data_IF_423949593036
#
_entry.id   IF_423949593036
#
_cell.length_a   1.000
_cell.length_b   1.000
_cell.length_c   1.000
_cell.angle_alpha   90.00
_cell.angle_beta   90.00
_cell.angle_gamma   90.00
#
_symmetry.space_group_name_H-M   'P 1'
#
loop_
_entity.id
_entity.type
_entity.pdbx_description
1 polymer ?
#
# COMPACT_ATOMS: atom_id res chain seq x y z
N UNK A 1 -16.79 -29.99 -14.71
CA UNK A 1 -15.71 -29.33 -13.79
C UNK A 1 -14.58 -29.39 -13.92
N UNK A 2 -14.18 -30.90 -13.33
CA UNK A 2 -12.57 -30.99 -13.29
C UNK A 2 -11.44 -31.07 -14.24
N UNK A 3 -12.23 -31.47 -15.75
CA UNK A 3 -11.48 -31.53 -16.72
C UNK A 3 -11.54 -29.95 -17.39
N UNK A 4 -11.92 -29.18 -17.46
CA UNK A 4 -11.88 -28.06 -17.25
C UNK A 4 -10.51 -27.09 -16.60
N UNK A 5 -10.67 -27.49 -15.25
CA UNK A 5 -9.45 -26.40 -14.23
C UNK A 5 -8.86 -27.43 -14.69
N UNK A 6 -8.49 -28.86 -14.94
CA UNK A 6 -7.33 -29.21 -15.22
C UNK A 6 -6.81 -28.67 -16.59
N UNK A 7 -7.48 -28.47 -17.98
CA UNK A 7 -7.03 -28.17 -18.67
C UNK A 7 -6.65 -26.45 -18.74
N UNK A 8 -7.35 -25.66 -18.09
CA UNK A 8 -6.39 -24.45 -17.60
C UNK A 8 -5.53 -24.31 -16.94
N UNK A 9 -5.45 -25.01 -15.59
CA UNK A 9 -3.85 -24.60 -15.02
C UNK A 9 -2.80 -25.58 -15.66
N UNK A 10 -3.11 -27.05 -16.87
CA UNK A 10 -2.07 -27.18 -17.71
C UNK A 10 -2.10 -26.53 -18.48
N UNK A 11 -2.11 -24.96 -19.05
CA UNK A 11 -2.27 -24.54 -20.23
C UNK A 11 -1.05 -24.02 -20.60
N UNK A 12 -0.30 -23.40 -21.70
CA UNK A 12 0.52 -22.89 -21.79
C UNK A 12 0.70 -21.45 -20.86
N UNK A 13 -0.63 -21.12 -20.98
CA UNK A 13 -0.77 -19.30 -20.56
C UNK A 13 -0.67 -19.12 -18.89
N UNK A 14 -1.61 -20.31 -18.65
CA UNK A 14 -1.24 -20.56 -17.29
C UNK A 14 0.06 -20.13 -16.63
N UNK A 15 0.68 -21.60 -17.43
CA UNK A 15 1.84 -21.39 -16.78
C UNK A 15 3.01 -20.54 -16.99
N UNK A 16 2.64 -19.90 -18.78
CA UNK A 16 3.64 -18.76 -18.69
C UNK A 16 3.45 -17.43 -17.55
N UNK A 17 2.06 -17.45 -17.17
CA UNK A 17 1.76 -16.18 -16.52
C UNK A 17 2.26 -16.59 -15.16
N UNK A 18 2.28 -17.41 -14.66
CA UNK A 18 2.59 -18.03 -13.18
C UNK A 18 3.91 -18.23 -13.37
N UNK A 19 4.77 -18.66 -14.30
CA UNK A 19 6.51 -17.92 -14.03
C UNK A 19 6.76 -16.37 -14.49
N UNK A 20 5.77 -15.63 -15.19
CA UNK A 20 5.95 -14.22 -15.16
C UNK A 20 6.07 -13.68 -13.64
N UNK A 21 4.76 -14.32 -12.90
CA UNK A 21 4.68 -13.81 -11.47
C UNK A 21 5.67 -14.38 -10.23
N UNK A 22 5.86 -15.55 -10.93
CA UNK A 22 7.34 -16.15 -9.76
C UNK A 22 8.55 -16.00 -9.94
N UNK A 23 8.95 -15.04 -10.78
CA UNK A 23 9.85 -14.31 -11.48
C UNK A 23 10.20 -13.07 -10.46
N UNK A 24 11.36 -12.82 -9.25
CA UNK A 24 11.21 -11.96 -8.37
C UNK A 24 11.56 -10.83 -8.89
N UNK A 25 11.48 -9.73 -8.56
CA UNK A 25 12.06 -8.29 -8.76
C UNK A 25 13.59 -8.28 -7.87
N UNK A 26 14.28 -6.83 -8.19
CA UNK A 26 15.44 -6.61 -7.83
C UNK A 26 15.06 -6.21 -6.55
N UNK A 27 14.12 -5.53 -6.31
CA UNK A 27 13.57 -5.34 -4.84
C UNK A 27 12.89 -5.66 -3.58
N UNK A 28 12.83 -7.15 -4.52
CA UNK A 28 12.01 -8.08 -3.55
C UNK A 28 12.80 -8.41 -2.21
N UNK A 29 13.98 -8.41 -2.48
CA UNK A 29 15.20 -9.47 -1.47
C UNK A 29 15.38 -8.15 -0.74
N UNK A 30 14.70 -7.10 -1.01
CA UNK A 30 15.76 -6.04 -0.56
C UNK A 30 14.45 -5.55 0.47
N UNK A 31 13.56 -5.70 0.34
CA UNK A 31 12.12 -5.51 1.12
C UNK A 31 12.02 -4.01 1.13
N UNK A 32 12.01 -3.64 -0.53
CA UNK A 32 11.96 -2.10 -0.86
C UNK A 32 11.00 -1.93 -2.02
N UNK A 33 9.84 -2.82 -2.39
CA UNK A 33 8.93 -2.86 -3.28
C UNK A 33 7.74 -1.27 -3.16
N UNK A 34 7.96 -1.20 -2.09
CA UNK A 34 6.88 0.10 -1.78
C UNK A 34 7.32 0.77 -0.98
N UNK A 35 8.71 1.17 -1.09
CA UNK A 35 8.98 2.47 0.28
C UNK A 35 9.15 3.56 -1.35
N UNK A 36 8.71 4.78 -1.21
CA UNK A 36 8.37 5.64 -1.45
C UNK A 36 9.59 6.33 -1.57
N UNK A 37 10.45 6.36 -0.88
CA UNK A 37 12.46 7.24 -0.96
C UNK A 37 12.53 5.96 -1.86
N UNK A 38 12.22 5.13 -2.44
CA UNK A 38 13.00 3.69 -3.21
C UNK A 38 12.57 4.41 -4.48
N UNK A 39 11.14 4.65 -4.64
CA UNK A 39 10.69 4.78 -6.09
C UNK A 39 11.12 6.12 -6.14
N UNK A 40 11.23 7.32 -5.68
CA UNK A 40 12.21 8.44 -5.90
C UNK A 40 13.52 8.01 -6.35
N UNK A 41 14.28 7.29 -5.89
CA UNK A 41 15.56 6.85 -5.94
C UNK A 41 15.87 6.37 -7.84
N UNK A 42 14.86 5.54 -8.11
CA UNK A 42 14.85 4.80 -9.13
C UNK A 42 14.38 5.96 -10.41
N UNK A 43 13.20 6.94 -10.01
CA UNK A 43 12.89 8.14 -10.86
C UNK A 43 14.14 9.30 -10.77
N UNK A 44 14.90 9.71 -9.88
CA UNK A 44 16.15 10.21 -9.67
C UNK A 44 17.04 9.70 -10.92
N UNK A 45 17.50 8.13 -10.75
CA UNK A 45 18.14 7.90 -11.61
C UNK A 45 18.13 7.82 -12.95
N UNK A 46 16.76 7.71 -13.51
CA UNK A 46 16.15 7.63 -14.59
C UNK A 46 15.53 8.53 -15.37
N UNK A 47 15.25 9.56 -14.37
CA UNK A 47 15.42 11.43 -15.16
C UNK A 47 16.76 11.78 -15.36
N UNK A 48 17.78 11.44 -14.77
CA UNK A 48 19.22 12.37 -14.56
C UNK A 48 19.76 11.45 -16.23
N UNK A 49 20.23 12.61 -17.33
CA UNK A 49 21.09 12.29 -18.37
C UNK A 49 22.13 11.72 -17.67
N UNK A 50 22.88 12.19 -16.62
CA UNK A 50 24.23 12.31 -16.11
C UNK A 50 24.16 10.77 -15.74
N UNK A 51 23.75 9.98 -15.26
CA UNK A 51 23.54 8.74 -14.55
C UNK A 51 22.89 7.42 -15.93
N UNK A 52 21.86 7.83 -16.67
CA UNK A 52 21.05 7.50 -17.74
C UNK A 52 21.81 8.59 -18.54
N UNK A 53 23.02 7.68 -19.45
CA UNK A 53 23.34 8.60 -20.53
C UNK A 53 22.66 8.34 -22.22
N UNK A 54 22.34 6.76 -21.85
CA UNK A 54 21.34 6.30 -22.97
C UNK A 54 20.50 6.64 -23.44
N UNK A 55 19.85 7.00 -22.20
CA UNK A 55 18.58 8.03 -22.28
C UNK A 55 18.53 9.27 -22.68
N UNK A 56 19.49 9.72 -22.40
CA UNK A 56 19.63 11.47 -21.97
C UNK A 56 18.62 11.99 -20.87
N UNK A 57 18.27 13.52 -22.22
CA UNK A 57 16.76 14.00 -21.93
C UNK A 57 15.67 13.49 -22.10
N UNK A 58 15.27 12.33 -23.01
CA UNK A 58 13.79 11.75 -23.14
C UNK A 58 13.14 11.71 -21.93
N UNK A 59 13.36 11.18 -20.95
CA UNK A 59 12.38 10.63 -19.63
C UNK A 59 11.96 12.03 -18.97
N UNK A 60 12.86 13.03 -19.05
CA UNK A 60 12.21 14.61 -18.61
C UNK A 60 11.28 15.11 -20.03
N UNK A 61 11.94 14.83 -21.11
CA UNK A 61 10.84 15.45 -22.14
C UNK A 61 9.59 14.80 -21.75
N UNK A 62 9.14 13.65 -21.95
CA UNK A 62 8.30 12.33 -22.04
C UNK A 62 7.09 13.00 -20.64
N UNK A 63 7.76 13.15 -19.35
CA UNK A 63 7.35 13.53 -18.17
C UNK A 63 7.08 15.00 -18.45
N UNK A 64 7.29 15.83 -19.54
CA UNK A 64 6.63 17.01 -19.56
C UNK A 64 5.76 17.28 -20.64
N UNK A 65 5.78 15.98 -21.63
CA UNK A 65 4.68 16.01 -22.39
C UNK A 65 3.71 15.95 -21.83
N UNK A 66 3.51 14.53 -21.26
CA UNK A 66 2.79 13.80 -20.03
C UNK A 66 1.67 15.23 -19.06
N UNK A 67 2.84 15.50 -18.49
CA UNK A 67 2.32 16.94 -17.52
C UNK A 67 1.37 18.14 -18.31
N UNK A 68 1.89 18.11 -19.53
CA UNK A 68 1.76 19.61 -20.40
C UNK A 68 0.24 19.04 -20.86
N UNK A 69 -0.09 17.83 -21.15
CA UNK A 69 -1.58 17.61 -20.88
C UNK A 69 -2.45 17.88 -20.14
N UNK A 70 -2.50 17.75 -19.15
CA UNK A 70 -3.23 17.80 -17.82
C UNK A 70 -3.44 19.48 -17.64
N UNK A 71 -2.57 20.02 -18.01
CA UNK A 71 -2.50 21.67 -17.61
C UNK A 71 -3.52 22.81 -18.13
N UNK A 72 -4.46 23.23 -17.20
CA UNK A 72 -5.23 24.23 -17.90
C UNK A 72 -4.96 25.20 -17.48
N UNK A 73 -4.90 26.32 -18.13
CA UNK A 73 -4.37 27.82 -18.34
C UNK A 73 -5.49 28.70 -18.98
N UNK A 74 -5.81 29.67 -18.44
CA UNK A 74 -5.93 31.26 -19.49
C UNK A 74 -4.84 31.85 -19.70
N UNK A 75 -3.86 31.82 -18.93
CA UNK A 75 -2.09 32.30 -19.49
C UNK A 75 -2.09 31.97 -21.18
N UNK A 76 -1.94 33.28 -22.45
CA UNK A 76 -1.64 32.28 -23.22
C UNK A 76 -0.18 32.32 -23.32
N UNK A 77 0.55 33.16 -22.68
CA UNK A 77 2.54 32.02 -22.73
C UNK A 77 2.44 31.30 -22.30
N UNK A 78 1.41 31.07 -21.61
CA UNK A 78 1.56 29.24 -20.67
C UNK A 78 0.87 28.12 -21.75
N UNK A 79 0.20 29.01 -22.42
CA UNK A 79 -0.56 28.09 -23.61
C UNK A 79 0.24 27.78 -24.63
N UNK A 80 1.02 28.41 -25.10
CA UNK A 80 2.10 28.74 -26.36
C UNK A 80 2.88 27.52 -25.47
N UNK A 81 3.75 27.64 -24.38
CA UNK A 81 4.87 26.86 -23.62
C UNK A 81 4.76 25.40 -23.90
N UNK A 82 2.78 25.17 -23.39
CA UNK A 82 2.40 23.99 -23.63
C UNK A 82 2.22 23.48 -24.68
N UNK A 83 2.10 23.55 -25.91
CA UNK A 83 1.98 23.81 -27.15
C UNK A 83 3.15 22.83 -27.53
N UNK A 84 4.50 23.99 -27.52
CA UNK A 84 5.96 23.62 -27.69
C UNK A 84 5.89 22.56 -26.87
N UNK A 85 5.74 22.15 -26.11
CA UNK A 85 6.50 21.09 -24.71
C UNK A 85 5.21 19.49 -25.69
N UNK A 86 4.08 19.72 -25.81
CA UNK A 86 3.65 18.47 -26.50
C UNK A 86 4.40 18.21 -27.83
N UNK A 87 4.03 18.99 -28.78
CA UNK A 87 5.15 18.84 -29.82
C UNK A 87 6.54 18.85 -29.74
N UNK A 88 7.35 18.65 -28.74
CA UNK A 88 8.64 18.69 -28.63
C UNK A 88 9.37 19.52 -29.56
N UNK A 89 9.00 21.14 -29.84
CA UNK A 89 9.33 21.79 -30.82
C UNK A 89 10.36 22.80 -29.46
N UNK A 90 10.96 22.71 -28.57
CA UNK A 90 11.76 23.42 -27.64
C UNK A 90 12.67 22.89 -27.54
N UNK A 91 13.75 23.40 -26.84
CA UNK A 91 15.22 23.42 -26.26
C UNK A 91 15.44 23.44 -24.34
N UNK A 92 16.14 22.25 -24.33
CA UNK A 92 16.02 22.19 -22.45
C UNK A 92 17.48 21.83 -22.31
N UNK A 93 17.73 22.73 -21.18
CA UNK A 93 19.07 22.92 -20.70
C UNK A 93 18.40 22.57 -19.05
N UNK A 94 19.26 21.83 -18.22
CA UNK A 94 19.36 21.26 -16.72
C UNK A 94 19.69 22.60 -15.96
N UNK A 95 19.20 23.23 -15.34
CA UNK A 95 20.07 24.36 -14.88
C UNK A 95 20.56 23.67 -13.08
N UNK A 96 19.69 23.27 -12.77
CA UNK A 96 19.79 22.43 -11.44
C UNK A 96 19.53 21.31 -11.35
N UNK A 97 20.87 19.96 -10.80
CA UNK A 97 20.82 18.55 -11.42
C UNK A 97 19.73 18.24 -10.46
N UNK A 98 19.12 17.03 -11.06
CA UNK A 98 18.33 15.98 -10.70
C UNK A 98 18.64 15.62 -9.24
N UNK A 99 18.13 16.16 -7.95
CA UNK A 99 18.32 15.29 -7.03
C UNK A 99 16.75 14.90 -6.06
N UNK A 100 17.17 13.97 -5.06
CA UNK A 100 15.80 13.33 -4.58
C UNK A 100 16.27 13.51 -3.15
N UNK A 101 15.48 13.81 -2.46
CA UNK A 101 15.03 14.12 -0.67
C UNK A 101 16.00 15.49 -0.89
N UNK A 102 15.69 16.59 -1.70
CA UNK A 102 15.74 17.79 -1.62
C UNK A 102 14.91 18.99 -0.44
N UNK A 103 15.93 19.60 0.59
CA UNK A 103 15.42 19.98 1.35
C UNK A 103 14.78 21.26 1.10
N UNK A 104 13.49 21.90 1.42
CA UNK A 104 13.03 23.37 0.95
C UNK A 104 13.74 24.25 1.43
N UNK A 105 14.19 24.28 2.81
CA UNK A 105 14.69 25.67 3.21
C UNK A 105 16.47 25.70 2.44
N UNK A 106 16.73 24.71 1.88
CA UNK A 106 18.20 24.76 1.03
C UNK A 106 17.58 25.12 -0.38
N UNK A 107 16.42 25.45 -1.12
CA UNK A 107 15.75 25.98 -2.27
C UNK A 107 15.36 27.78 -1.82
N UNK A 108 15.12 27.76 -0.73
CA UNK A 108 14.52 28.79 -0.37
C UNK A 108 14.97 29.93 0.58
N UNK A 109 16.22 29.19 0.82
CA UNK A 109 16.91 30.14 2.14
C UNK A 109 16.53 30.21 3.63
N UNK A 110 15.90 29.51 4.01
CA UNK A 110 15.43 29.38 5.27
C UNK A 110 15.43 27.79 5.76
N UNK A 111 14.91 27.89 7.27
CA UNK A 111 15.68 26.52 7.93
C UNK A 111 14.44 25.52 8.11
N UNK A 112 13.35 25.13 6.66
CA UNK A 112 12.83 24.49 6.18
C UNK A 112 13.45 22.86 6.30
N UNK A 113 12.77 22.51 7.09
CA UNK A 113 13.27 20.30 7.17
C UNK A 113 12.23 19.72 5.79
N UNK A 114 11.68 19.85 5.54
CA UNK A 114 10.40 19.59 4.45
C UNK A 114 11.57 19.24 3.24
N UNK A 115 10.79 17.95 2.98
CA UNK A 115 11.72 17.69 1.71
C UNK A 115 10.90 17.21 0.52
N UNK A 116 11.35 17.44 -0.46
CA UNK A 116 10.54 16.94 -2.05
C UNK A 116 11.31 16.25 -2.26
N UNK A 117 10.60 15.02 -2.97
CA UNK A 117 11.25 13.57 -3.55
C UNK A 117 11.88 14.16 -4.67
N UNK A 118 11.70 14.39 -5.86
CA UNK A 118 12.43 14.93 -6.80
C UNK A 118 12.57 16.53 -7.10
N UNK A 119 13.24 16.65 -7.50
CA UNK A 119 13.74 18.41 -7.52
C UNK A 119 14.84 18.41 -8.96
N UNK A 120 14.41 19.07 -9.77
CA UNK A 120 15.34 19.94 -11.04
C UNK A 120 14.71 21.10 -11.12
N UNK A 121 15.77 22.32 -11.85
CA UNK A 121 15.36 23.01 -12.09
C UNK A 121 15.75 23.30 -14.32
N UNK A 122 14.75 23.61 -14.88
CA UNK A 122 15.04 23.35 -15.99
C UNK A 122 15.24 24.58 -16.80
N UNK A 123 15.53 24.99 -18.00
CA UNK A 123 15.97 25.97 -18.73
C UNK A 123 15.01 25.60 -20.19
N UNK A 124 14.17 26.40 -20.15
CA UNK A 124 13.27 25.72 -21.57
C UNK A 124 12.91 26.78 -22.79
N UNK A 125 13.30 26.89 -23.65
CA UNK A 125 13.53 27.52 -24.79
C UNK A 125 12.48 27.13 -26.07
N UNK A 126 11.91 28.41 -26.77
CA UNK A 126 11.00 28.04 -27.93
C UNK A 126 11.55 29.24 -29.00
N UNK A 127 11.71 29.18 -30.29
CA UNK A 127 11.50 30.25 -31.05
C UNK A 127 9.55 30.85 -31.30
N UNK A 128 9.85 32.13 -31.31
CA UNK A 128 8.99 32.59 -31.59
C UNK A 128 9.08 33.67 -32.60
N UNK A 129 8.77 33.29 -34.29
CA UNK A 129 9.04 33.86 -35.25
C UNK A 129 10.57 33.37 -35.84
N UNK A 130 10.90 34.44 -36.62
CA UNK A 130 12.56 34.56 -37.51
C UNK A 130 13.63 34.40 -36.53
N UNK A 131 13.08 35.07 -35.29
CA UNK A 131 14.69 35.86 -34.46
C UNK A 131 14.16 35.86 -33.41
N UNK A 132 13.64 35.82 -32.18
CA UNK A 132 13.18 35.45 -31.33
C UNK A 132 13.01 34.28 -30.62
N UNK A 133 13.54 33.97 -29.52
CA UNK A 133 13.43 32.83 -28.27
C UNK A 133 13.25 33.46 -27.27
N UNK A 134 12.17 32.92 -26.53
CA UNK A 134 11.11 32.72 -25.48
C UNK A 134 12.09 31.54 -24.33
N UNK A 135 12.00 31.86 -23.13
CA UNK A 135 12.99 31.25 -22.32
C UNK A 135 12.08 31.45 -21.05
N UNK A 136 11.78 30.39 -20.86
CA UNK A 136 11.45 30.39 -19.29
C UNK A 136 12.26 29.11 -18.21
N UNK A 137 11.30 29.36 -17.06
CA UNK A 137 12.50 29.00 -16.29
C UNK A 137 11.49 28.07 -15.09
N UNK A 138 11.68 26.67 -15.41
CA UNK A 138 10.65 25.57 -14.89
C UNK A 138 11.13 24.90 -13.84
N UNK A 139 10.81 25.79 -12.34
CA UNK A 139 11.02 24.38 -11.37
C UNK A 139 10.50 23.21 -11.54
N UNK A 140 10.78 21.84 -11.51
CA UNK A 140 10.21 20.69 -11.37
C UNK A 140 10.28 19.59 -9.95
N UNK A 141 8.90 19.57 -9.56
CA UNK A 141 9.16 18.81 -7.85
C UNK A 141 8.04 18.20 -7.96
N UNK A 142 8.30 16.56 -7.81
CA UNK A 142 7.81 15.38 -7.62
C UNK A 142 7.38 14.94 -6.43
N UNK A 143 6.30 15.22 -6.04
CA UNK A 143 5.81 14.58 -4.73
C UNK A 143 5.52 12.66 -4.97
N UNK A 144 5.62 12.03 -4.22
CA UNK A 144 5.54 10.52 -4.37
C UNK A 144 4.73 9.75 -3.64
N UNK A 145 3.49 9.80 -3.12
CA UNK A 145 3.15 8.88 -2.35
C UNK A 145 1.91 7.80 -3.02
N UNK A 146 2.10 6.51 -1.98
CA UNK A 146 2.08 5.11 -2.27
C UNK A 146 0.86 4.72 -1.20
N UNK A 147 0.96 5.05 -0.48
CA UNK A 147 -0.24 4.78 0.88
C UNK A 147 -0.73 5.78 1.57
N UNK A 148 -0.34 7.06 1.47
CA UNK A 148 -0.92 7.88 2.25
C UNK A 148 -1.38 8.88 0.98
N UNK A 149 -2.42 9.71 1.56
CA UNK A 149 -2.89 10.89 0.73
C UNK A 149 -1.92 11.90 1.05
N UNK A 150 -2.03 13.08 0.16
CA UNK A 150 -1.52 14.01 0.49
C UNK A 150 -1.72 14.61 1.99
N UNK A 151 -0.49 15.00 2.98
CA UNK A 151 -0.59 15.44 4.16
C UNK A 151 -0.91 16.92 4.11
N UNK A 152 -2.12 17.60 5.01
CA UNK A 152 -2.52 19.15 4.64
C UNK A 152 -1.41 19.69 4.47
N UNK A 153 -1.57 20.77 3.55
CA UNK A 153 -0.13 21.58 2.93
C UNK A 153 1.39 20.75 2.69
N UNK A 154 1.48 20.01 2.37
CA UNK A 154 3.18 19.66 1.62
C UNK A 154 3.02 20.44 0.27
N UNK A 155 1.59 20.24 -0.45
CA UNK A 155 2.07 20.87 -1.86
C UNK A 155 1.65 22.23 -1.84
N UNK A 156 1.19 23.00 -0.47
CA UNK A 156 1.02 24.27 -0.45
C UNK A 156 2.76 24.86 0.12
N UNK A 157 3.51 23.77 0.36
CA UNK A 157 5.42 24.62 0.38
C UNK A 157 5.86 24.56 -0.63
N UNK A 158 5.30 23.48 -1.90
CA UNK A 158 6.04 23.89 -2.93
C UNK A 158 6.10 25.29 -3.57
N UNK A 159 4.73 25.75 -4.39
CA UNK A 159 4.81 26.78 -4.63
C UNK A 159 5.98 28.18 -4.11
N UNK A 160 5.93 28.50 -2.67
CA UNK A 160 6.79 28.95 -2.07
C UNK A 160 8.16 28.90 -2.72
N UNK A 161 8.71 27.47 -2.04
CA UNK A 161 9.86 27.45 -2.93
C UNK A 161 10.31 27.31 -3.78
N UNK A 162 9.24 27.48 -5.06
CA UNK A 162 9.55 27.87 -6.59
C UNK A 162 9.74 29.04 -6.69
N UNK A 163 9.32 29.85 -5.37
CA UNK A 163 8.75 31.38 -6.09
C UNK A 163 10.10 32.34 -6.34
N UNK A 164 11.88 31.55 -5.74
CA UNK A 164 12.70 32.03 -6.02
C UNK A 164 13.45 32.75 -7.39
N UNK A 165 12.94 31.49 -8.78
CA UNK A 165 13.17 32.03 -9.76
C UNK A 165 12.96 33.23 -10.63
N UNK A 166 12.25 34.15 -10.74
CA UNK A 166 12.36 35.65 -10.92
C UNK A 166 10.66 35.56 -12.14
N UNK A 167 10.68 36.17 -12.96
CA UNK A 167 9.39 36.45 -13.64
C UNK A 167 8.78 35.64 -14.69
N UNK A 168 10.29 34.92 -15.68
CA UNK A 168 9.52 34.36 -16.54
C UNK A 168 10.06 32.73 -16.20
N UNK A 169 9.19 32.43 -14.69
CA UNK A 169 9.07 30.89 -14.58
C UNK A 169 7.94 30.75 -14.74
N UNK A 170 7.67 29.19 -14.85
CA UNK A 170 6.91 28.28 -14.76
C UNK A 170 7.07 27.26 -14.30
N UNK A 171 6.66 27.55 -12.96
CA UNK A 171 6.86 25.83 -11.58
C UNK A 171 5.64 24.59 -12.04
N UNK A 172 6.53 23.18 -11.94
CA UNK A 172 5.55 22.70 -11.90
C UNK A 172 5.60 21.66 -11.03
N UNK A 173 4.19 21.35 -10.29
CA UNK A 173 4.56 20.24 -9.33
C UNK A 173 3.72 19.27 -9.42
N UNK A 174 3.87 17.72 -9.40
CA UNK A 174 3.69 16.50 -10.01
C UNK A 174 3.25 15.76 -8.36
N UNK A 175 2.27 15.52 -8.55
CA UNK A 175 1.71 14.57 -7.54
C UNK A 175 1.73 13.32 -7.87
N UNK A 176 2.31 12.43 -7.91
CA UNK A 176 2.32 10.99 -8.44
C UNK A 176 1.71 10.27 -7.35
N UNK A 177 0.48 9.09 -7.47
CA UNK A 177 -0.29 8.40 -6.83
C UNK A 177 -0.54 7.20 -7.42
N UNK A 178 -0.93 6.00 -6.58
CA UNK A 178 -1.63 5.29 -7.38
C UNK A 178 -2.40 5.00 -8.41
N UNK A 179 -3.42 6.04 -8.08
CA UNK A 179 -4.92 6.71 -9.06
C UNK A 179 -4.94 8.07 -9.51
N UNK A 180 -3.90 8.38 -9.45
CA UNK A 180 -3.64 10.15 -9.45
C UNK A 180 -4.07 10.88 -9.33
N UNK A 181 -4.62 11.06 -7.89
CA UNK A 181 -5.59 11.35 -7.02
C UNK A 181 -5.16 13.51 -7.40
N UNK A 182 -6.54 13.24 -6.80
CA UNK A 182 -7.14 14.92 -6.75
C UNK A 182 -5.79 15.81 -6.11
N UNK A 183 -5.36 16.88 -6.37
CA UNK A 183 -4.33 17.36 -5.59
C UNK A 183 -5.29 18.77 -5.00
N UNK A 184 -4.67 19.33 -3.56
CA UNK A 184 -5.21 20.29 -3.06
C UNK A 184 -4.85 21.80 -3.46
N UNK A 185 -3.66 21.63 -4.09
CA UNK A 185 -3.27 23.22 -4.13
C UNK A 185 -3.15 23.16 -6.48
N UNK A 186 -3.11 24.15 -7.03
CA UNK A 186 -3.47 24.48 -8.28
C UNK A 186 -2.61 24.35 -9.18
N UNK A 187 -1.50 24.24 -8.67
CA UNK A 187 0.12 24.08 -9.10
C UNK A 187 0.55 22.90 -9.55
N UNK A 188 0.17 21.90 -8.53
CA UNK A 188 0.13 20.45 -8.98
C UNK A 188 -0.52 20.12 -9.63
N UNK A 189 0.22 18.67 -10.41
CA UNK A 189 -0.66 17.68 -11.99
C UNK A 189 -0.65 16.45 -10.85
N UNK A 190 -1.77 16.03 -10.80
CA UNK A 190 -1.94 15.05 -10.54
C UNK A 190 -1.65 13.86 -11.99
N UNK A 191 -0.62 13.04 -11.27
CA UNK A 191 -0.60 12.07 -12.37
C UNK A 191 -0.22 10.48 -11.21
N UNK A 192 -1.04 9.45 -12.57
CA UNK A 192 -0.90 7.75 -11.82
C UNK A 192 0.58 7.28 -12.27
N UNK A 193 1.05 6.11 -11.43
CA UNK A 193 1.79 5.45 -11.82
C UNK A 193 1.41 4.77 -12.98
N UNK A 194 0.30 4.40 -13.25
CA UNK A 194 -0.24 3.61 -15.02
C UNK A 194 0.52 5.04 -15.93
N UNK A 195 0.11 6.17 -15.75
CA UNK A 195 0.26 7.21 -16.59
C UNK A 195 1.86 7.22 -16.94
N UNK A 196 2.30 7.26 -16.03
CA UNK A 196 3.98 6.93 -15.76
C UNK A 196 4.26 5.93 -16.55
N UNK A 197 3.90 5.02 -16.26
CA UNK A 197 4.44 3.56 -16.75
C UNK A 197 4.31 3.74 -18.70
N UNK A 198 3.02 3.79 -19.09
CA UNK A 198 2.38 3.86 -19.97
C UNK A 198 3.14 5.01 -21.14
N UNK A 199 3.62 6.40 -20.58
CA UNK A 199 3.41 7.69 -21.29
C UNK A 199 5.26 7.82 -20.91
N UNK A 200 6.04 7.18 -20.11
CA UNK A 200 7.38 7.87 -19.93
C UNK A 200 8.40 6.44 -19.81
N UNK A 201 7.59 5.26 -19.09
CA UNK A 201 9.03 4.62 -19.01
C UNK A 201 8.92 3.10 -20.45
N UNK A 202 7.63 2.92 -20.08
CA UNK A 202 7.15 1.61 -20.85
C UNK A 202 8.08 2.33 -22.72
N UNK A 203 7.93 3.36 -23.40
CA UNK A 203 8.16 3.46 -24.39
C UNK A 203 9.48 3.76 -25.00
N UNK A 204 10.54 3.86 -23.54
CA UNK A 204 12.06 4.29 -23.79
C UNK A 204 12.64 2.89 -23.14
N UNK A 205 11.48 1.65 -22.49
CA UNK A 205 12.59 0.52 -22.28
C UNK A 205 13.50 0.12 -23.33
N UNK A 206 13.71 0.13 -24.80
CA UNK A 206 14.09 0.04 -25.97
C UNK A 206 15.48 0.66 -26.03
N UNK A 207 15.25 1.87 -25.47
CA UNK A 207 16.35 2.95 -25.32
C UNK A 207 17.44 2.62 -24.54
N UNK A 208 16.95 1.97 -22.94
CA UNK A 208 18.25 2.00 -22.61
C UNK A 208 19.25 1.16 -22.56
N UNK A 209 20.31 1.61 -22.21
CA UNK A 209 21.74 1.02 -22.17
C UNK A 209 21.60 -0.97 -21.72
N UNK A 210 21.53 -1.83 -22.62
CA UNK A 210 21.55 -3.39 -21.89
C UNK A 210 21.72 -3.71 -20.78
N UNK A 211 23.09 -3.28 -20.26
CA UNK A 211 23.77 -3.23 -19.05
C UNK A 211 22.74 -3.20 -17.75
N UNK A 212 22.01 -1.82 -18.29
CA UNK A 212 20.58 -1.04 -17.03
C UNK A 212 19.33 -1.60 -17.46
N UNK A 213 19.06 -2.36 -18.71
CA UNK A 213 17.72 -2.80 -18.71
C UNK A 213 16.94 -3.57 -18.03
N UNK A 214 17.98 -4.65 -17.36
CA UNK A 214 17.06 -5.32 -16.15
C UNK A 214 17.01 -4.62 -15.13
N UNK A 215 17.63 -3.43 -14.79
CA UNK A 215 16.57 -3.14 -13.76
C UNK A 215 15.42 -2.16 -14.16
N UNK A 216 15.58 -1.58 -15.06
CA UNK A 216 14.09 -0.88 -15.81
C UNK A 216 12.95 -1.87 -15.86
N UNK A 217 12.97 -3.08 -16.60
CA UNK A 217 11.85 -4.26 -16.76
C UNK A 217 12.22 -4.50 -15.00
N UNK A 218 12.92 -5.04 -13.98
CA UNK A 218 12.67 -5.35 -13.23
C UNK A 218 11.72 -4.16 -11.95
N UNK A 219 11.79 -2.86 -12.39
CA UNK A 219 11.14 -1.98 -11.83
C UNK A 219 9.92 -2.28 -12.44
N UNK A 220 9.93 -1.88 -13.30
CA UNK A 220 8.22 -2.50 -14.33
C UNK A 220 7.18 -3.15 -13.62
N UNK A 221 8.01 -4.19 -13.57
CA UNK A 221 7.74 -5.93 -12.91
C UNK A 221 7.37 -5.86 -11.67
N UNK A 222 8.04 -4.83 -10.67
CA UNK A 222 7.57 -4.50 -9.37
C UNK A 222 6.61 -3.60 -9.14
N UNK A 223 5.89 -2.78 -10.08
CA UNK A 223 4.89 -1.73 -10.14
C UNK A 223 3.28 -3.07 -9.78
N UNK A 224 3.77 -3.94 -10.77
CA UNK A 224 2.14 -4.62 -10.57
C UNK A 224 2.50 -6.00 -9.52
N UNK A 225 3.54 -6.01 -8.91
CA UNK A 225 3.52 -7.02 -7.37
C UNK A 225 2.89 -6.61 -6.50
N UNK A 226 1.61 -7.61 -6.10
CA UNK A 226 1.72 -7.78 -4.93
C UNK A 226 1.98 -8.09 -4.06
N UNK A 227 2.27 -6.91 -2.51
CA UNK A 227 2.77 -7.75 -1.50
C UNK A 227 2.01 -8.37 -0.52
N UNK A 228 2.58 -9.45 -0.19
CA UNK A 228 1.86 -9.99 1.04
C UNK A 228 1.89 -9.80 2.43
N UNK A 229 1.60 -8.71 2.68
CA UNK A 229 1.94 -7.97 3.87
C UNK A 229 0.89 -7.35 4.37
N UNK A 230 0.47 -7.53 5.76
CA UNK A 230 -0.63 -7.27 6.30
C UNK A 230 -1.24 -6.12 6.25
N UNK A 231 -0.67 -4.79 5.20
CA UNK A 231 -0.88 -4.07 5.19
C UNK A 231 -1.06 -3.56 3.93
N UNK A 232 -0.45 -3.75 2.58
CA UNK A 232 -1.00 -3.19 1.63
C UNK A 232 -0.74 -4.00 0.37
N UNK A 233 -1.85 -4.23 -0.14
CA UNK A 233 -2.16 -4.92 -1.53
C UNK A 233 -2.19 -3.84 -2.41
N UNK A 234 -1.39 -3.32 -2.92
CA UNK A 234 -1.35 -2.26 -3.86
C UNK A 234 -0.70 -2.19 -5.22
N UNK A 235 -1.40 -2.55 -6.15
CA UNK A 235 -0.79 -2.46 -7.45
C UNK A 235 -0.81 -1.10 -8.04
N UNK A 236 0.16 -0.91 -8.53
CA UNK A 236 0.58 0.47 -8.79
C UNK A 236 0.72 0.97 -9.97
N UNK A 237 0.74 -0.13 -10.97
CA UNK A 237 0.79 0.43 -12.55
C UNK A 237 0.89 -1.13 -12.70
N UNK A 238 0.25 -1.64 -14.21
CA UNK A 238 0.53 -2.85 -15.58
C UNK A 238 0.96 -2.82 -16.53
N UNK A 239 2.01 -3.56 -16.21
CA UNK A 239 3.04 -3.19 -18.16
C UNK A 239 1.74 -3.99 -19.31
N UNK A 240 1.82 -3.19 -20.66
CA UNK A 240 1.98 -3.95 -21.65
C UNK A 240 1.94 -5.62 -21.78
N UNK A 241 2.89 -5.83 -21.43
CA UNK A 241 3.45 -7.32 -21.45
C UNK A 241 2.38 -8.11 -20.62
N UNK A 242 2.29 -7.62 -19.45
CA UNK A 242 1.72 -8.10 -18.62
C UNK A 242 0.08 -8.54 -18.89
N UNK A 243 -0.45 -7.19 -19.28
CA UNK A 243 -1.79 -7.38 -20.15
C UNK A 243 -2.26 -8.08 -21.35
N UNK A 244 -1.01 -8.65 -22.23
CA UNK A 244 -1.15 -8.90 -23.31
C UNK A 244 -1.07 -10.92 -22.70
N UNK A 245 -0.05 -11.34 -21.83
CA UNK A 245 -0.18 -12.54 -21.29
C UNK A 245 -1.63 -12.76 -20.06
N UNK A 246 -2.24 -11.74 -19.67
CA UNK A 246 -3.38 -11.60 -18.70
C UNK A 246 -4.84 -11.82 -20.02
N UNK A 247 -4.71 -11.42 -20.96
CA UNK A 247 -5.62 -11.17 -21.61
C UNK A 247 -5.57 -12.70 -22.56
N UNK A 248 -4.46 -13.45 -22.74
CA UNK A 248 -3.88 -14.34 -23.44
C UNK A 248 -4.79 -15.91 -21.91
N UNK A 249 -4.60 -15.42 -21.24
CA UNK A 249 -5.10 -16.51 -20.39
C UNK A 249 -6.67 -16.44 -19.70
N UNK A 250 -7.06 -15.36 -19.93
CA UNK A 250 -8.37 -15.42 -20.03
C UNK A 250 -9.53 -15.97 -21.05
N UNK A 251 -8.97 -15.54 -22.24
CA UNK A 251 -9.36 -16.36 -23.93
C UNK A 251 -9.57 -17.70 -23.32
N UNK A 252 -8.80 -18.41 -22.38
CA UNK A 252 -8.71 -19.93 -22.55
C UNK A 252 -10.33 -20.28 -21.75
N UNK A 253 -10.69 -19.45 -20.40
CA UNK A 253 -11.77 -19.82 -20.19
C UNK A 253 -12.25 -18.71 -19.29
N UNK A 254 -12.40 -17.23 -19.62
CA UNK A 254 -13.16 -15.82 -18.57
C UNK A 254 -13.81 -16.60 -17.66
N UNK A 255 -15.18 -17.52 -17.97
CA UNK A 255 -16.33 -17.45 -16.74
C UNK A 255 -15.61 -18.37 -15.90
N UNK A 256 -14.77 -19.43 -16.05
CA UNK A 256 -14.11 -20.22 -14.87
C UNK A 256 -13.51 -19.45 -14.02
N UNK A 257 -12.33 -19.17 -14.84
CA UNK A 257 -11.65 -17.90 -13.90
C UNK A 257 -12.40 -17.11 -13.09
N UNK A 258 -13.36 -16.74 -13.79
CA UNK A 258 -14.02 -15.54 -12.78
C UNK A 258 -14.84 -16.26 -11.66
N UNK A 259 -15.30 -17.47 -12.24
CA UNK A 259 -15.84 -18.85 -11.23
C UNK A 259 -14.78 -18.97 -9.87
N UNK A 260 -13.51 -19.30 -10.14
CA UNK A 260 -12.69 -19.25 -9.02
C UNK A 260 -12.37 -18.18 -8.17
N UNK A 261 -12.53 -16.77 -8.49
CA UNK A 261 -12.49 -15.66 -7.61
C UNK A 261 -14.17 -15.37 -7.25
N UNK A 262 -14.93 -15.27 -7.40
CA UNK A 262 -16.70 -15.45 -6.93
C UNK A 262 -16.87 -16.22 -6.05
N UNK A 263 -16.54 -17.65 -6.49
CA UNK A 263 -16.37 -18.28 -4.97
C UNK A 263 -15.93 -17.84 -4.01
N UNK A 264 -14.62 -17.37 -3.50
CA UNK A 264 -14.10 -16.33 -2.40
C UNK A 264 -15.05 -15.51 -1.67
N UNK A 265 -15.52 -14.83 -2.44
CA UNK A 265 -16.62 -13.44 -2.40
C UNK A 265 -17.49 -13.54 -2.07
N UNK A 266 -18.42 -12.69 -1.26
CA UNK A 266 -19.97 -12.37 -1.14
C UNK A 266 -19.87 -11.40 -2.75
N UNK A 267 -21.18 -11.62 -2.98
CA UNK A 267 -21.57 -11.13 -3.90
C UNK A 267 -21.46 -9.70 -4.06
N UNK A 268 -21.88 -8.68 -3.27
CA UNK A 268 -21.55 -7.53 -3.53
C UNK A 268 -19.61 -7.01 -3.79
N UNK A 269 -18.89 -7.41 -3.03
CA UNK A 269 -17.60 -7.50 -3.15
C UNK A 269 -17.35 -8.07 -4.61
N UNK A 270 -17.09 -9.50 -5.19
CA UNK A 270 -17.47 -9.80 -6.54
C UNK A 270 -17.94 -8.94 -7.89
N UNK A 271 -18.80 -8.64 -7.68
CA UNK A 271 -19.93 -7.37 -8.52
C UNK A 271 -19.11 -6.44 -8.36
N UNK A 272 -18.28 -5.68 -7.80
CA UNK A 272 -17.56 -4.62 -8.02
C UNK A 272 -16.25 -4.33 -8.92
N UNK A 273 -15.80 -5.99 -8.43
CA UNK A 273 -14.81 -5.99 -9.17
C UNK A 273 -14.67 -6.35 -10.59
N UNK A 274 -15.34 -7.51 -10.98
CA UNK A 274 -15.57 -8.13 -12.00
C UNK A 274 -17.09 -8.03 -12.88
N UNK A 275 -17.88 -6.81 -11.83
CA UNK A 275 -19.10 -6.67 -12.54
C UNK A 275 -20.15 -7.44 -12.87
N UNK A 276 -21.53 -7.04 -12.83
CA UNK A 276 -22.65 -8.12 -12.41
C UNK A 276 -22.67 -8.86 -13.88
N UNK A 277 -22.69 -8.55 -15.12
CA UNK A 277 -22.92 -9.80 -15.94
C UNK A 277 -21.59 -10.48 -16.19
N UNK A 278 -20.53 -10.48 -15.85
CA UNK A 278 -19.52 -11.44 -15.71
C UNK A 278 -19.50 -12.28 -14.19
N UNK A 279 -20.51 -11.73 -13.07
CA UNK A 279 -20.52 -12.16 -11.88
C UNK A 279 -21.57 -12.88 -12.02
N UNK A 280 -22.50 -12.75 -13.02
CA UNK A 280 -23.88 -13.76 -13.02
C UNK A 280 -23.48 -15.06 -13.70
N UNK A 281 -22.92 -15.19 -15.26
CA UNK A 281 -22.08 -16.22 -15.74
C UNK A 281 -20.97 -16.95 -14.85
N UNK A 282 -20.21 -16.10 -14.18
CA UNK A 282 -19.39 -17.11 -13.09
C UNK A 282 -19.97 -17.76 -12.27
N UNK A 283 -20.87 -17.18 -11.24
CA UNK A 283 -21.36 -17.80 -10.36
C UNK A 283 -22.60 -19.50 -10.74
N UNK A 284 -22.59 -18.73 -11.85
CA UNK A 284 -23.98 -20.41 -12.26
C UNK A 284 -22.38 -21.44 -12.59
N UNK A 285 -21.51 -21.20 -12.33
CA UNK A 285 -20.69 -22.80 -12.77
C UNK A 285 -20.17 -22.90 -11.23
N UNK A 286 -20.53 -22.10 -10.18
CA UNK A 286 -20.14 -22.49 -8.30
C UNK A 286 -21.52 -23.40 -8.23
N UNK A 287 -21.59 -24.78 -7.53
CA UNK A 287 -22.20 -25.54 -7.10
C UNK A 287 -21.52 -26.25 -5.80
N UNK A 288 -22.31 -26.89 -4.73
CA UNK A 288 -21.46 -27.44 -3.85
C UNK A 288 -20.33 -28.67 -4.40
N UNK A 289 -20.23 -29.21 -5.56
CA UNK A 289 -19.26 -30.08 -5.87
C UNK A 289 -17.87 -29.14 -6.20
N UNK A 290 -18.42 -27.96 -7.31
CA UNK A 290 -16.97 -27.07 -7.22
C UNK A 290 -16.47 -26.38 -6.47
N UNK A 291 -17.31 -25.65 -5.73
CA UNK A 291 -16.88 -24.82 -4.27
C UNK A 291 -15.64 -25.17 -3.70
N UNK A 292 -15.76 -26.61 -3.62
CA UNK A 292 -14.56 -27.14 -2.34
C UNK A 292 -13.57 -27.01 -3.47
N UNK A 293 -13.52 -27.40 -4.73
CA UNK A 293 -12.72 -27.52 -5.37
C UNK A 293 -11.98 -25.99 -6.45
N UNK A 294 -12.97 -24.77 -6.22
CA UNK A 294 -12.41 -23.67 -6.47
C UNK A 294 -11.48 -23.12 -5.75
N UNK A 295 -11.87 -23.38 -3.97
CA UNK A 295 -11.13 -23.35 -3.04
C UNK A 295 -9.41 -23.49 -3.12
N UNK A 296 -9.78 -24.96 -3.34
CA UNK A 296 -8.47 -25.09 -3.50
C UNK A 296 -7.82 -24.76 -4.63
N UNK A 297 -8.50 -24.45 -5.69
CA UNK A 297 -7.95 -23.99 -6.98
C UNK A 297 -7.09 -22.68 -6.37
N UNK A 298 -7.72 -21.83 -5.91
CA UNK A 298 -7.63 -20.24 -5.24
C UNK A 298 -6.40 -20.36 -4.43
N UNK A 299 -6.82 -21.12 -3.28
CA UNK A 299 -5.62 -21.36 -1.90
C UNK A 299 -4.66 -21.56 -2.40
N UNK A 300 -4.22 -22.13 -3.77
CA UNK A 300 -2.53 -22.65 -3.82
C UNK A 300 -1.67 -21.51 -5.06
N UNK A 301 -3.01 -20.66 -5.56
CA UNK A 301 -2.51 -19.85 -6.62
C UNK A 301 -3.36 -18.23 -6.94
N UNK A 302 -3.43 -18.25 -5.01
CA UNK A 302 -4.07 -16.61 -4.77
C UNK A 302 -3.40 -15.61 -5.67
N UNK A 303 -2.26 -15.35 -5.51
CA UNK A 303 -1.57 -13.84 -5.97
C UNK A 303 -1.43 -14.20 -7.41
N UNK A 304 -1.74 -15.39 -8.17
CA UNK A 304 -1.64 -15.04 -9.29
C UNK A 304 -3.22 -14.65 -9.72
N UNK A 305 -4.17 -15.84 -9.51
CA UNK A 305 -5.28 -15.48 -9.95
C UNK A 305 -6.06 -13.48 -9.17
N UNK A 306 -5.77 -12.93 -7.92
CA UNK A 306 -5.38 -11.78 -7.36
C UNK A 306 -5.29 -11.07 -8.63
N UNK A 307 -4.01 -10.74 -9.13
CA UNK A 307 -3.16 -9.91 -9.90
C UNK A 307 -3.71 -10.03 -11.23
N UNK A 308 -4.03 -11.13 -12.21
CA UNK A 308 -4.95 -11.56 -12.82
C UNK A 308 -6.25 -10.76 -13.24
N UNK A 309 -6.95 -11.11 -12.46
CA UNK A 309 -8.28 -10.58 -12.10
C UNK A 309 -8.43 -8.98 -11.90
N UNK A 310 -7.66 -8.81 -11.49
CA UNK A 310 -7.09 -6.72 -11.35
C UNK A 310 -6.86 -6.45 -12.41
N UNK A 311 -6.07 -7.07 -13.60
CA UNK A 311 -5.19 -7.01 -14.33
C UNK A 311 -5.99 -7.08 -15.52
N UNK A 312 -7.17 -7.76 -15.38
CA UNK A 312 -8.20 -7.93 -16.81
C UNK A 312 -9.45 -7.08 -16.47
N UNK A 313 -9.92 -6.82 -15.50
CA UNK A 313 -11.04 -5.85 -14.94
C UNK A 313 -10.49 -4.82 -14.37
N UNK A 314 -9.73 -4.34 -14.47
CA UNK A 314 -8.88 -3.25 -13.91
C UNK A 314 -10.13 -2.39 -12.95
N UNK A 315 -10.71 -2.80 -11.62
CA UNK A 315 -11.22 -1.96 -10.86
C UNK A 315 -10.04 -1.27 -10.08
N UNK A 316 -10.87 -0.01 -9.68
CA UNK A 316 -9.87 1.09 -8.92
C UNK A 316 -9.59 0.40 -7.71
N UNK A 317 -7.72 0.75 -7.79
CA UNK A 317 -6.99 -0.02 -6.95
C UNK A 317 -7.29 0.41 -5.64
N UNK A 318 -8.53 1.60 -4.73
CA UNK A 318 -8.94 1.16 -3.52
C UNK A 318 -9.64 0.66 -3.61
N UNK A 319 -11.09 0.05 -3.85
CA UNK A 319 -12.09 -0.85 -4.29
C UNK A 319 -11.28 -2.65 -4.51
N UNK A 320 -10.16 -2.43 -5.35
CA UNK A 320 -9.53 -3.49 -5.21
C UNK A 320 -9.19 -4.02 -3.45
N UNK A 321 -8.18 -2.96 -3.32
CA UNK A 321 -7.21 -3.20 -1.72
C UNK A 321 -8.51 -3.58 -0.78
N UNK A 322 -9.35 -2.58 -0.91
CA UNK A 322 -10.19 -3.13 0.31
C UNK A 322 -11.28 -4.38 0.59
N UNK A 323 -11.34 -4.88 -0.73
CA UNK A 323 -11.91 -6.55 -0.74
C UNK A 323 -11.47 -7.17 -0.01
N UNK A 324 -9.83 -7.15 -0.78
CA UNK A 324 -8.39 -8.00 -0.02
C UNK A 324 -8.68 -7.80 1.34
N UNK A 325 -8.00 -5.92 1.88
CA UNK A 325 -7.60 -6.32 3.45
C UNK A 325 -9.23 -6.62 4.00
N UNK A 326 -9.90 -6.56 3.35
CA UNK A 326 -11.20 -7.42 4.28
C UNK A 326 -11.60 -8.21 4.45
N UNK A 327 -10.88 -9.34 3.38
CA UNK A 327 -10.68 -10.78 3.31
C UNK A 327 -9.69 -10.79 4.55
N UNK A 328 -8.91 -10.38 4.67
CA UNK A 328 -7.71 -10.83 5.30
C UNK A 328 -7.91 -10.39 6.54
N UNK A 329 -8.73 -8.89 7.16
CA UNK A 329 -9.04 -9.00 8.16
C UNK A 329 -10.38 -10.25 8.30
N UNK A 330 -9.91 -11.29 8.43
CA UNK A 330 -10.43 -12.71 8.60
C UNK A 330 -12.01 -12.35 9.52
N UNK A 331 -12.89 -12.75 9.10
CA UNK A 331 -14.31 -12.51 9.00
C UNK A 331 -14.41 -13.88 10.26
N UNK A 332 -13.37 -14.78 10.37
CA UNK A 332 -13.23 -15.60 11.77
C UNK A 332 -13.65 -15.20 12.37
N UNK A 333 -14.30 -15.81 13.33
CA UNK A 333 -15.22 -15.64 14.46
C UNK A 333 -14.61 -16.43 15.69
N UNK A 334 -14.41 -16.41 16.71
CA UNK A 334 -14.08 -17.36 17.93
C UNK A 334 -14.77 -17.11 19.13
N UNK A 335 -14.91 -18.15 19.60
CA UNK A 335 -15.65 -18.25 21.27
C UNK A 335 -14.51 -19.02 21.90
N UNK A 336 -14.67 -18.85 23.09
CA UNK A 336 -13.45 -18.82 24.01
C UNK A 336 -14.44 -19.47 24.97
N UNK A 337 -13.94 -20.87 25.86
CA UNK A 337 -14.84 -21.29 26.67
C UNK A 337 -13.55 -21.77 27.81
N UNK A 338 -14.01 -21.77 29.08
CA UNK A 338 -13.33 -22.17 30.08
C UNK A 338 -12.97 -23.94 30.07
N UNK A 339 -12.60 -23.81 31.47
CA UNK A 339 -12.27 -25.48 31.53
C UNK A 339 -13.66 -25.83 31.71
N UNK A 340 -14.63 -25.15 32.14
CA UNK A 340 -16.08 -26.10 32.83
C UNK A 340 -16.99 -25.99 31.65
N UNK A 341 -16.26 -25.47 30.21
CA UNK A 341 -17.53 -25.61 28.71
C UNK A 341 -17.99 -24.56 28.79
N UNK A 342 -17.79 -23.08 29.78
CA UNK A 342 -19.03 -21.99 29.88
C UNK A 342 -17.91 -21.04 28.63
N UNK A 343 -18.98 -20.51 27.86
CA UNK A 343 -18.24 -19.66 26.96
C UNK A 343 -18.10 -18.31 28.18
N UNK A 344 -16.37 -17.42 27.66
CA UNK A 344 -16.61 -16.37 28.19
C UNK A 344 -17.10 -15.00 28.26
N UNK A 345 -18.11 -14.91 27.19
CA UNK A 345 -18.32 -13.85 26.59
C UNK A 345 -19.95 -14.64 26.06
N UNK A 346 -20.76 -14.92 26.79
CA UNK A 346 -21.85 -15.70 26.16
C UNK A 346 -22.41 -15.07 24.79
N UNK A 347 -23.08 -16.43 23.86
CA UNK A 347 -23.83 -16.14 22.98
C UNK A 347 -22.93 -14.29 22.05
N UNK A 348 -21.47 -14.59 22.13
CA UNK A 348 -21.03 -13.14 21.61
C UNK A 348 -19.96 -13.71 20.62
N UNK A 349 -19.65 -13.43 19.58
CA UNK A 349 -18.87 -14.34 18.19
C UNK A 349 -17.74 -12.87 18.40
N UNK A 350 -16.39 -13.27 18.55
CA UNK A 350 -15.31 -12.25 18.76
C UNK A 350 -14.23 -12.55 17.56
N UNK A 351 -13.59 -11.39 17.25
CA UNK A 351 -12.63 -11.22 16.07
C UNK A 351 -11.60 -11.05 17.28
N UNK A 352 -10.00 -11.41 16.60
CA UNK A 352 -9.00 -12.00 16.71
C UNK A 352 -8.53 -10.79 18.18
N UNK A 353 -8.81 -9.40 18.44
CA UNK A 353 -8.13 -8.77 19.75
C UNK A 353 -9.26 -9.34 20.78
N UNK A 354 -10.48 -9.36 20.40
CA UNK A 354 -11.16 -9.37 21.61
C UNK A 354 -11.33 -11.04 21.98
N UNK A 355 -10.82 -12.14 21.22
CA UNK A 355 -10.65 -13.29 21.58
C UNK A 355 -9.15 -13.65 22.47
N UNK A 356 -8.19 -12.75 22.26
CA UNK A 356 -7.16 -12.71 23.20
C UNK A 356 -7.44 -11.87 24.73
N UNK A 357 -8.16 -11.07 24.48
CA UNK A 357 -8.94 -11.20 25.59
C UNK A 357 -9.50 -11.70 25.92
N UNK A 358 -10.26 -12.45 25.89
CA UNK A 358 -11.00 -14.08 26.26
C UNK A 358 -10.33 -14.95 26.87
N UNK A 359 -9.48 -15.01 25.88
CA UNK A 359 -8.17 -15.86 26.15
C UNK A 359 -7.34 -15.72 27.86
N UNK A 360 -7.19 -14.69 28.12
CA UNK A 360 -6.41 -14.25 29.46
C UNK A 360 -7.69 -14.33 30.34
N UNK A 361 -8.76 -13.71 30.35
CA UNK A 361 -9.74 -14.28 31.60
C UNK A 361 -9.99 -15.61 31.52
N UNK A 362 -9.91 -16.41 30.73
CA UNK A 362 -9.87 -17.77 30.89
C UNK A 362 -9.12 -18.37 31.41
N UNK A 363 -7.90 -17.73 31.16
CA UNK A 363 -6.68 -18.05 32.02
C UNK A 363 -7.10 -17.82 33.49
N UNK A 364 -7.15 -16.47 33.92
CA UNK A 364 -7.10 -16.15 35.30
C UNK A 364 -8.46 -16.87 36.11
N UNK A 365 -9.33 -17.00 35.38
CA UNK A 365 -10.83 -17.62 35.98
C UNK A 365 -10.06 -19.25 36.10
N UNK A 366 -9.21 -19.98 35.71
CA UNK A 366 -8.80 -21.18 36.04
C UNK A 366 -7.06 -21.17 37.13
N UNK A 367 -6.91 -19.79 36.88
CA UNK A 367 -5.83 -19.47 37.93
C UNK A 367 -6.11 -18.43 38.42
N UNK A 368 -7.13 -18.14 40.02
CA UNK A 368 -7.55 -17.04 40.32
C UNK A 368 -6.07 -16.50 41.20
N UNK A 369 -5.42 -17.38 41.82
CA UNK A 369 -4.34 -16.49 42.66
C UNK A 369 -3.20 -16.01 41.63
N UNK A 370 -3.10 -16.00 40.37
CA UNK A 370 -2.37 -15.19 39.70
C UNK A 370 -2.02 -13.71 39.69
N UNK A 371 -0.58 -13.38 40.20
CA UNK A 371 -0.57 -12.10 40.42
C UNK A 371 -0.23 -11.03 38.37
N UNK A 372 0.16 -10.22 38.92
CA UNK A 372 0.48 -9.60 37.47
C UNK A 372 1.45 -9.74 37.06
N UNK A 373 2.34 -9.96 38.06
CA UNK A 373 3.79 -10.46 37.47
C UNK A 373 3.91 -11.69 36.85
N UNK A 374 3.22 -12.51 37.50
CA UNK A 374 3.07 -13.90 36.97
C UNK A 374 2.50 -13.87 35.59
N UNK A 375 1.14 -13.21 35.50
CA UNK A 375 0.35 -12.90 34.37
C UNK A 375 1.33 -12.47 33.11
N UNK A 376 2.34 -11.62 33.52
CA UNK A 376 3.17 -11.03 32.35
C UNK A 376 4.26 -11.84 31.86
N UNK A 377 4.84 -13.25 33.10
CA UNK A 377 5.92 -14.30 32.70
C UNK A 377 5.16 -14.93 31.79
N UNK A 378 3.55 -15.58 32.11
CA UNK A 378 3.19 -16.31 31.36
C UNK A 378 2.76 -15.99 29.73
N UNK A 379 2.26 -14.54 29.82
CA UNK A 379 1.99 -14.02 28.56
C UNK A 379 2.94 -13.35 28.17
N UNK A 380 4.37 -13.03 27.64
CA UNK A 380 5.41 -12.48 27.48
C UNK A 380 4.65 -11.16 26.16
N UNK A 381 5.60 -10.12 26.48
CA UNK A 381 5.17 -9.00 25.55
C UNK A 381 5.65 -9.53 23.72
N UNK A 382 6.61 -10.43 23.96
CA UNK A 382 6.80 -11.37 22.82
C UNK A 382 6.02 -11.87 22.06
N UNK A 383 4.94 -12.29 22.76
CA UNK A 383 3.49 -13.04 21.92
C UNK A 383 3.03 -11.62 20.93
N UNK A 384 3.25 -10.78 21.28
CA UNK A 384 3.09 -9.10 20.34
C UNK A 384 4.11 -7.94 19.69
N UNK A 385 4.46 -8.81 18.40
CA UNK A 385 5.58 -8.16 17.86
C UNK A 385 5.11 -6.60 17.95
N UNK A 386 4.15 -6.04 17.87
CA UNK A 386 4.30 -4.41 17.64
C UNK A 386 3.89 -3.92 18.70
N UNK A 387 3.72 -4.40 19.35
CA UNK A 387 3.75 -4.06 21.25
C UNK A 387 4.51 -4.08 21.74
N UNK A 388 5.45 -5.35 21.06
CA UNK A 388 7.00 -5.74 21.86
C UNK A 388 7.67 -4.10 21.53
N UNK A 389 7.48 -3.56 20.36
CA UNK A 389 8.57 -2.63 19.62
C UNK A 389 8.20 -1.19 20.70
N UNK A 390 7.05 -1.51 21.75
CA UNK A 390 6.46 -0.06 22.17
C UNK A 390 6.43 -0.13 23.57
N UNK A 391 6.44 -1.30 23.94
CA UNK A 391 6.38 -1.73 25.37
C UNK A 391 7.32 -3.25 25.81
N UNK A 392 7.63 -2.78 27.07
CA UNK A 392 8.13 -3.96 27.96
C UNK A 392 7.04 -5.15 28.37
N UNK A 393 6.01 -4.48 28.40
CA UNK A 393 5.19 -5.77 28.85
C UNK A 393 3.62 -5.94 28.31
N UNK A 394 2.80 -7.04 28.17
CA UNK A 394 1.65 -6.94 27.58
C UNK A 394 0.53 -6.56 28.24
N UNK A 395 0.61 -6.10 29.56
CA UNK A 395 -0.41 -6.14 30.95
C UNK A 395 0.45 -4.83 31.66
N UNK A 396 -0.54 -4.07 31.78
CA UNK A 396 -0.46 -2.78 32.43
C UNK A 396 -1.81 -2.38 33.02
N UNK A 397 -1.30 -1.94 35.01
CA UNK A 397 -2.48 -1.97 35.44
C UNK A 397 -3.26 -0.65 34.77
N UNK A 398 -4.76 -0.26 35.36
CA UNK A 398 -5.35 0.52 35.14
C UNK A 398 -6.00 1.00 36.06
N UNK A 399 -5.55 2.54 35.82
CA UNK A 399 -5.42 3.56 37.47
C UNK A 399 -7.17 3.89 38.26
N UNK A 400 -6.83 3.67 38.97
CA UNK A 400 -8.21 3.69 39.88
C UNK A 400 -9.34 5.04 40.05
N UNK A 401 -8.03 6.20 39.77
CA UNK A 401 -8.78 7.35 39.61
C UNK A 401 -8.36 8.05 38.19
N UNK A 402 -9.45 7.75 37.47
CA UNK A 402 -9.81 8.50 36.48
C UNK A 402 -10.80 9.61 35.92
N UNK A 403 -9.69 10.98 36.53
CA UNK A 403 -10.67 12.35 36.06
C UNK A 403 -10.92 12.07 34.70
N UNK A 404 -11.82 12.95 34.55
CA UNK A 404 -12.74 13.43 32.80
C UNK A 404 -12.16 13.09 31.78
N UNK A 405 -10.32 13.07 31.63
CA UNK A 405 -9.12 12.36 30.70
C UNK A 405 -8.86 11.46 31.24
N UNK A 406 -9.50 10.44 30.92
CA UNK A 406 -8.77 9.01 31.21
C UNK A 406 -7.47 8.81 30.35
N UNK A 407 -7.04 9.15 28.77
CA UNK A 407 -6.26 9.69 28.24
C UNK A 407 -4.63 9.45 28.86
N UNK A 408 -4.93 11.29 29.33
CA UNK A 408 -3.82 11.83 30.44
C UNK A 408 -3.23 10.73 31.60
N UNK A 409 -3.73 10.32 31.73
CA UNK A 409 -3.19 8.82 33.25
C UNK A 409 -2.92 7.34 32.69
N UNK A 410 -3.01 7.34 31.17
CA UNK A 410 -2.63 6.17 30.81
C UNK A 410 -1.05 6.53 29.86
N UNK A 411 -0.67 7.57 29.62
CA UNK A 411 -0.21 8.54 29.02
C UNK A 411 1.18 8.75 30.43
N UNK A 412 1.05 8.55 31.31
CA UNK A 412 1.22 8.79 32.64
C UNK A 412 2.22 7.90 33.45
N UNK A 413 1.75 6.46 32.82
CA UNK A 413 2.29 5.26 33.80
C UNK A 413 3.63 4.71 33.89
N UNK A 414 4.49 5.33 34.53
CA UNK A 414 5.68 5.84 34.58
C UNK A 414 7.35 4.60 33.49
N UNK A 415 7.45 5.08 32.88
CA UNK A 415 8.54 4.09 32.50
C UNK A 415 9.01 2.81 31.69
N UNK A 416 7.78 2.88 30.89
CA UNK A 416 7.82 1.64 30.35
C UNK A 416 7.00 1.20 28.59
N UNK A 417 7.59 2.97 28.40
CA UNK A 417 7.44 3.11 27.14
C UNK A 417 9.07 3.18 26.35
N UNK A 418 9.09 2.97 24.92
CA UNK A 418 10.32 2.78 24.58
C UNK A 418 10.58 4.19 23.87
N UNK A 419 10.20 5.34 24.38
CA UNK A 419 10.41 6.43 23.66
C UNK A 419 9.23 7.26 22.03
N UNK A 420 8.26 6.71 22.35
CA UNK A 420 7.34 7.61 21.57
C UNK A 420 5.69 7.88 21.91
N UNK A 421 5.28 9.06 21.48
CA UNK A 421 3.86 9.80 22.05
C UNK A 421 3.03 9.34 22.04
N UNK A 422 2.88 7.90 21.22
CA UNK A 422 1.18 7.34 21.03
C UNK A 422 0.20 6.98 21.97
N UNK A 423 -0.91 7.51 22.13
CA UNK A 423 -1.64 7.03 23.20
C UNK A 423 -1.85 5.86 23.52
N UNK A 424 -1.78 5.41 24.89
CA UNK A 424 -2.18 3.82 25.29
C UNK A 424 -3.63 3.34 24.68
N UNK A 425 -4.48 4.27 24.77
CA UNK A 425 -5.98 4.03 24.80
C UNK A 425 -5.88 2.95 23.36
N UNK A 426 -5.18 3.58 22.24
CA UNK A 426 -4.97 3.30 20.63
C UNK A 426 -4.80 1.60 20.67
N UNK A 427 -3.56 1.44 21.83
CA UNK A 427 -3.01 -0.43 22.05
C UNK A 427 -3.86 -1.01 23.24
N UNK A 428 -4.86 -0.74 23.63
CA UNK A 428 -5.32 -1.57 24.38
C UNK A 428 -6.80 -1.39 24.86
N UNK A 429 -7.69 -1.94 25.80
CA UNK A 429 -9.14 -2.17 25.90
C UNK A 429 -9.19 -1.28 26.99
N UNK A 430 -10.02 -0.47 27.14
CA UNK A 430 -10.58 0.56 28.43
C UNK A 430 -11.92 0.61 28.96
N UNK A 431 -12.72 -0.70 28.44
CA UNK A 431 -13.85 -0.92 28.33
C UNK A 431 -14.30 -1.97 29.57
N UNK A 432 -15.12 -1.32 30.75
CA UNK A 432 -15.08 -2.38 32.04
C UNK A 432 -15.25 -3.95 31.55
N UNK A 433 -15.90 -4.53 30.71
CA UNK A 433 -16.19 -5.72 29.98
C UNK A 433 -14.90 -6.50 29.27
N UNK A 434 -13.90 -5.61 29.18
CA UNK A 434 -12.74 -6.16 28.30
C UNK A 434 -11.51 -5.98 29.39
N UNK A 435 -11.84 -5.28 30.58
CA UNK A 435 -10.64 -5.19 31.34
C UNK A 435 -10.11 -6.82 32.51
N UNK A 436 -9.66 -7.19 33.08
CA UNK A 436 -9.07 -8.47 33.65
C UNK A 436 -8.92 -8.03 34.82
N UNK A 437 -9.02 -8.78 35.81
CA UNK A 437 -9.79 -9.02 37.27
C UNK A 437 -7.99 -9.49 37.63
N UNK A 438 -7.00 -8.75 38.19
CA UNK A 438 -5.97 -9.55 38.65
C UNK A 438 -5.47 -9.14 40.03
N UNK A 439 -5.24 -10.08 40.89
CA UNK A 439 -5.09 -9.94 42.46
C UNK A 439 -6.18 -8.61 43.06
N UNK A 440 -7.29 -8.09 42.20
CA UNK A 440 -7.77 -7.38 43.13
C UNK A 440 -7.81 -6.27 42.30
N UNK A 441 -6.96 -6.47 41.36
CA UNK A 441 -7.11 -5.09 40.24
C UNK A 441 -7.36 -5.14 39.02
N UNK A 442 -7.62 -4.04 38.66
CA UNK A 442 -8.09 -4.01 37.02
C UNK A 442 -6.66 -4.06 36.04
N UNK A 443 -6.83 -4.75 35.05
CA UNK A 443 -5.62 -4.32 34.39
C UNK A 443 -6.28 -4.37 32.69
N UNK A 444 -5.75 -3.68 31.87
CA UNK A 444 -5.42 -3.22 30.52
C UNK A 444 -5.43 -4.46 29.49
N UNK A 445 -6.05 -4.65 28.63
CA UNK A 445 -5.58 -6.12 27.77
C UNK A 445 -5.36 -5.29 26.49
N UNK A 446 -4.42 -5.72 25.65
CA UNK A 446 -3.80 -5.68 24.11
C UNK A 446 -5.16 -5.73 23.13
N UNK A 447 -5.21 -4.59 22.52
CA UNK A 447 -6.36 -4.40 21.34
C UNK A 447 -5.88 -4.42 19.99
N UNK A 448 -4.30 -4.20 19.40
CA UNK A 448 -3.85 -4.37 18.40
C UNK A 448 -2.88 -6.19 18.47
N UNK A 449 -3.75 -6.70 17.48
CA UNK A 449 -2.94 -8.32 17.27
C UNK A 449 -3.46 -8.31 15.73
N UNK A 450 -1.85 -8.93 14.82
CA UNK A 450 -1.65 -9.12 13.73
C UNK A 450 -2.22 -10.74 13.58
N UNK A 451 -2.53 -10.81 12.88
CA UNK A 451 -2.75 -12.64 12.30
C UNK A 451 -1.75 -13.49 12.88
N UNK A 452 -0.45 -13.32 12.66
CA UNK A 452 0.75 -13.77 12.87
C UNK A 452 0.96 -13.46 14.64
N UNK A 453 0.61 -12.58 15.47
CA UNK A 453 1.00 -12.55 17.15
C UNK A 453 -0.31 -13.04 17.24
N UNK A 454 -1.77 -13.47 16.54
CA UNK A 454 -3.04 -13.96 17.30
C UNK A 454 -2.30 -15.57 17.25
N UNK A 455 -2.07 -16.04 16.07
CA UNK A 455 -1.41 -17.35 15.62
C UNK A 455 -0.31 -17.93 16.55
N UNK A 456 0.28 -17.12 16.97
CA UNK A 456 1.44 -17.34 18.18
C UNK A 456 1.00 -17.40 19.67
N UNK A 457 -0.31 -16.65 19.64
CA UNK A 457 -1.30 -16.62 21.09
C UNK A 457 -1.80 -18.28 20.92
N UNK A 458 -2.28 -18.10 20.22
CA UNK A 458 -3.21 -19.73 19.83
C UNK A 458 -2.20 -21.30 20.00
N UNK A 459 -0.98 -20.73 19.44
CA UNK A 459 -0.27 -22.29 19.63
C UNK A 459 0.50 -21.96 20.98
N UNK A 460 0.60 -21.00 21.59
CA UNK A 460 0.80 -20.45 22.64
C UNK A 460 0.06 -21.30 24.04
N UNK A 461 -0.94 -21.16 23.69
CA UNK A 461 -1.98 -21.99 25.07
C UNK A 461 -2.07 -23.39 24.82
N UNK A 462 -1.78 -23.90 23.36
CA UNK A 462 -2.36 -25.68 23.38
C UNK A 462 -1.46 -26.05 24.62
N UNK A 463 -0.43 -25.41 25.30
CA UNK A 463 0.00 -26.41 26.33
C UNK A 463 -1.15 -26.56 27.41
N UNK A 464 -2.46 -25.68 27.93
CA UNK A 464 -3.21 -25.61 28.12
C UNK A 464 -4.71 -26.77 27.93
N UNK A 465 -5.47 -27.72 28.14
CA UNK A 465 -6.33 -28.18 28.14
C UNK A 465 -7.71 -27.72 28.64
N UNK A 466 -7.74 -26.44 29.40
CA UNK A 466 -8.63 -25.59 29.98
C UNK A 466 -8.85 -24.37 29.38
N UNK A 467 -8.51 -24.25 28.50
CA UNK A 467 -8.77 -23.08 27.39
C UNK A 467 -8.65 -23.58 26.00
N UNK A 468 -9.87 -23.47 25.15
CA UNK A 468 -10.51 -23.88 24.18
C UNK A 468 -10.95 -22.77 23.41
N UNK A 469 -10.34 -22.76 22.10
CA UNK A 469 -10.68 -21.57 21.52
C UNK A 469 -11.79 -22.62 20.03
N UNK A 470 -12.78 -21.80 20.08
CA UNK A 470 -13.21 -22.48 18.83
C UNK A 470 -13.66 -21.35 17.53
N UNK A 471 -13.97 -21.88 16.41
CA UNK A 471 -12.93 -21.30 14.98
C UNK A 471 -14.63 -21.21 14.22
N UNK A 472 -15.04 -19.95 13.80
CA UNK A 472 -16.17 -20.21 13.09
C UNK A 472 -16.16 -19.47 11.75
#
# INVERSE_FOLDING_TARGET
>A
MINRILKLLNSREFNTLRNYYSEGTIFGPLNLERKETRHSSFFGWFFNPKTNRALGTAPLEALLRLVATKIDTGNAAIKSLIVKLISGNYTMEIIEDITCEKCTGAINGNNDKDRIYIWTVLKIGYAVGDDNIKEFIVPLAIENKIYSNESDGQTTIYPKSMNCYGERRFPIGILLSPEGNKVHNLFSVPISYQELLDYVIEPLVDNVAESQRLWVESYIRNLSVTINSDSSYTILAVSKKERELVNKFFDLDSDLINAVFVSQFTKTNAVKIIGEECYDRAIALVNEDSEKLFANVWSVNEELFKTAIFVYHRPKISEFYNIFKASNRSDVKYKVYDKDGNEIFPGKFMKMAKTACAIFKAYLKANPATTLDELRKVFPVTLNDDLHRHYDELFFEYPQECDEGGYEILTRTEGKYKGNEAPAEWDFYLADELLLDVDGKKVICPKKWTASDFARLLEHIQKWDYIKVQVF
#
